data_IF_820606897164
#
_entry.id   IF_820606897164
#
_cell.length_a   1.000
_cell.length_b   1.000
_cell.length_c   1.000
_cell.angle_alpha   90.00
_cell.angle_beta   90.00
_cell.angle_gamma   90.00
#
_symmetry.space_group_name_H-M   'P 1'
#
loop_
_entity.id
_entity.type
_entity.pdbx_description
1 polymer ?
#
# COMPACT_ATOMS: atom_id res chain seq x y z
N UNK A 1 12.75 5.05 10.19
CA UNK A 1 14.07 4.75 9.17
C UNK A 1 13.92 4.57 7.76
N UNK A 2 15.39 5.24 7.34
CA UNK A 2 15.52 5.02 5.60
C UNK A 2 15.95 3.83 5.34
N UNK A 3 16.24 2.43 4.46
CA UNK A 3 15.99 1.52 3.95
C UNK A 3 16.42 1.66 2.60
N UNK A 4 17.76 1.47 2.12
CA UNK A 4 17.94 1.12 0.82
C UNK A 4 18.75 -0.19 0.22
N UNK A 5 17.71 -0.84 -0.62
CA UNK A 5 17.67 -2.44 -1.09
C UNK A 5 16.76 -2.81 -1.30
N UNK A 6 17.19 -4.65 -1.23
CA UNK A 6 16.03 -5.34 -1.60
C UNK A 6 15.25 -5.90 0.01
N UNK A 7 13.91 -5.27 0.64
CA UNK A 7 13.28 -5.57 1.89
C UNK A 7 11.82 -6.49 1.23
N UNK A 8 12.15 -7.99 2.05
CA UNK A 8 10.58 -8.45 1.61
C UNK A 8 9.72 -7.64 2.62
N UNK A 9 8.64 -7.25 2.25
CA UNK A 9 7.13 -6.90 3.28
C UNK A 9 6.43 -7.88 3.03
N UNK A 10 5.80 -8.02 4.41
CA UNK A 10 4.24 -8.70 4.76
C UNK A 10 3.27 -8.10 4.77
N UNK A 11 2.28 -7.67 4.33
CA UNK A 11 1.06 -6.44 4.40
C UNK A 11 -0.03 -7.17 4.43
N UNK A 12 0.09 -8.33 6.08
CA UNK A 12 -1.43 -8.83 5.91
C UNK A 12 -1.82 -8.85 7.55
N UNK A 13 -2.37 -8.76 8.30
CA UNK A 13 -2.70 -9.46 9.75
C UNK A 13 -2.76 -10.77 10.15
N UNK A 14 -2.33 -11.52 9.05
CA UNK A 14 -2.97 -13.09 9.00
C UNK A 14 -0.96 -13.39 9.27
N UNK A 15 -0.66 -14.72 9.33
CA UNK A 15 0.40 -15.19 9.04
C UNK A 15 1.05 -16.19 8.17
N UNK A 16 -0.36 -16.86 7.69
CA UNK A 16 -0.49 -17.41 6.54
C UNK A 16 -0.79 -17.19 4.77
N UNK A 17 -1.29 -15.69 5.03
CA UNK A 17 -1.91 -15.41 3.79
C UNK A 17 -1.63 -13.52 3.71
N UNK A 18 -1.58 -13.27 2.46
CA UNK A 18 -1.42 -11.80 2.24
C UNK A 18 -1.95 -11.66 0.67
N UNK A 19 -3.26 -10.72 0.42
CA UNK A 19 -3.52 -10.01 -0.92
C UNK A 19 -2.94 -9.26 -1.59
N UNK A 20 -1.72 -8.58 -0.55
CA UNK A 20 -1.42 -7.54 -1.87
C UNK A 20 0.00 -7.69 -1.53
N UNK A 21 0.87 -7.76 -0.35
CA UNK A 21 2.10 -8.54 -0.81
C UNK A 21 2.68 -9.52 0.15
N UNK A 22 3.29 -10.37 -0.22
CA UNK A 22 3.78 -11.23 0.50
C UNK A 22 5.17 -11.97 0.48
N UNK A 23 6.06 -12.67 0.97
CA UNK A 23 7.35 -13.19 1.03
C UNK A 23 7.24 -14.16 -0.15
N UNK A 24 6.02 -14.61 -1.04
CA UNK A 24 5.77 -15.22 -2.28
C UNK A 24 6.89 -14.79 -3.45
N UNK A 25 6.95 -13.28 -3.12
CA UNK A 25 7.68 -12.60 -4.49
C UNK A 25 9.31 -12.38 -4.25
N UNK A 26 9.88 -12.61 -4.67
CA UNK A 26 11.21 -12.04 -4.78
C UNK A 26 11.26 -10.35 -4.48
N UNK A 27 12.18 -10.10 -3.03
CA UNK A 27 12.46 -8.34 -3.00
C UNK A 27 13.15 -7.71 -3.90
N UNK A 28 12.24 -6.64 -4.47
CA UNK A 28 13.27 -5.86 -5.63
C UNK A 28 14.05 -5.01 -5.04
N UNK A 29 14.60 -4.21 -5.51
CA UNK A 29 15.65 -3.06 -5.48
C UNK A 29 15.08 -2.23 -4.96
N UNK A 30 15.18 -1.23 -4.05
CA UNK A 30 14.51 -0.03 -3.87
C UNK A 30 14.82 0.67 -2.49
N UNK A 31 14.16 2.32 -1.87
CA UNK A 31 13.77 2.85 -0.76
C UNK A 31 12.68 2.69 -0.41
N UNK A 32 13.32 2.06 0.77
CA UNK A 32 12.01 2.00 1.63
C UNK A 32 11.49 3.06 2.79
N UNK A 33 10.91 3.77 3.69
CA UNK A 33 11.07 5.10 5.14
C UNK A 33 9.69 4.36 5.71
N UNK A 34 9.81 4.03 7.26
CA UNK A 34 9.44 3.44 8.09
C UNK A 34 9.76 3.92 9.61
N UNK A 35 8.38 4.08 10.16
CA UNK A 35 8.94 4.53 11.33
C UNK A 35 8.87 2.92 12.37
N UNK A 36 10.08 2.83 12.97
CA UNK A 36 10.05 1.71 13.83
C UNK A 36 9.49 1.91 15.51
N UNK A 37 9.59 3.26 15.51
CA UNK A 37 8.21 3.39 17.16
C UNK A 37 7.44 4.42 16.64
N UNK A 38 6.34 3.26 16.81
CA UNK A 38 4.96 3.91 16.64
C UNK A 38 4.44 5.46 17.15
N UNK A 39 4.21 6.18 16.51
CA UNK A 39 4.11 7.72 16.50
C UNK A 39 2.46 7.69 17.38
N UNK A 40 1.87 8.32 18.51
CA UNK A 40 0.80 8.82 19.42
C UNK A 40 0.71 10.20 18.81
N UNK A 41 -0.06 10.60 18.32
CA UNK A 41 -0.49 12.24 18.21
C UNK A 41 -1.19 12.59 19.31
N UNK A 42 -0.34 13.58 19.60
CA UNK A 42 -1.11 14.28 20.79
C UNK A 42 -2.25 15.38 20.38
N UNK A 43 -3.18 15.04 20.24
CA UNK A 43 -4.05 16.07 19.09
C UNK A 43 -5.51 15.49 20.41
N UNK A 44 -6.14 16.73 20.66
CA UNK A 44 -7.88 16.27 21.21
C UNK A 44 -8.69 16.10 19.73
N UNK A 45 -8.07 16.12 18.51
CA UNK A 45 -9.48 15.04 17.38
C UNK A 45 -8.08 14.38 16.98
N UNK A 46 -7.37 13.65 17.04
CA UNK A 46 -6.91 12.43 16.50
C UNK A 46 -6.31 11.56 17.61
N UNK A 47 -6.27 11.88 19.05
CA UNK A 47 -5.39 10.70 19.96
C UNK A 47 -6.46 9.47 19.53
N UNK A 48 -7.86 9.02 19.54
CA UNK A 48 -8.27 8.05 18.97
C UNK A 48 -8.14 7.10 18.39
N UNK A 49 -6.72 7.66 17.20
CA UNK A 49 -6.07 6.81 16.09
C UNK A 49 -5.24 6.15 17.08
N UNK A 50 -4.79 6.25 18.41
CA UNK A 50 -4.09 5.30 19.20
C UNK A 50 -2.28 5.23 18.32
N UNK A 51 -1.63 4.39 18.57
CA UNK A 51 0.06 4.45 18.00
C UNK A 51 -0.38 4.50 16.12
N UNK A 52 0.37 4.91 15.84
CA UNK A 52 0.66 5.26 14.76
C UNK A 52 1.90 4.46 13.81
N UNK A 53 1.84 3.18 12.79
CA UNK A 53 2.90 2.89 11.97
C UNK A 53 2.47 3.62 10.55
N UNK A 54 3.55 3.79 9.64
CA UNK A 54 4.02 3.87 8.89
C UNK A 54 4.87 3.23 7.66
N UNK A 55 4.58 3.23 6.70
CA UNK A 55 5.85 2.74 5.84
C UNK A 55 5.41 3.23 4.55
N UNK A 56 6.55 3.53 3.53
CA UNK A 56 6.50 3.91 2.05
C UNK A 56 7.60 3.53 1.35
N UNK A 57 7.45 3.10 0.54
CA UNK A 57 8.59 2.81 -0.45
C UNK A 57 8.25 2.98 -1.96
N UNK A 58 9.84 2.64 -2.63
CA UNK A 58 9.81 3.03 -4.37
C UNK A 58 10.89 1.51 -4.30
N UNK A 59 10.57 0.37 -5.63
CA UNK A 59 10.81 -0.63 -5.53
C UNK A 59 10.69 -0.39 -7.28
N UNK A 60 12.44 -0.57 -7.96
CA UNK A 60 12.54 -1.15 -9.24
C UNK A 60 11.91 -2.48 -9.58
N UNK A 61 10.91 -2.68 -10.37
CA UNK A 61 10.33 -4.35 -10.80
C UNK A 61 11.68 -4.63 -12.09
N UNK A 62 11.53 -6.12 -11.88
CA UNK A 62 12.74 -6.51 -13.06
C UNK A 62 12.12 -6.54 -14.25
N UNK A 63 13.68 -6.35 -15.45
CA UNK A 63 13.66 -6.30 -16.32
C UNK A 63 12.62 -7.03 -17.59
N UNK A 64 12.55 -8.46 -17.33
CA UNK A 64 11.51 -9.52 -17.65
C UNK A 64 9.91 -8.89 -17.51
N UNK A 65 9.61 -8.58 -17.68
CA UNK A 65 8.25 -8.21 -17.12
C UNK A 65 7.31 -7.22 -18.41
N UNK A 66 6.00 -7.80 -18.81
CA UNK A 66 5.12 -6.91 -19.64
C UNK A 66 5.55 -5.25 -19.90
N UNK A 67 5.69 -4.33 -18.78
CA UNK A 67 6.54 -3.15 -18.81
C UNK A 67 7.81 -3.33 -17.80
N UNK A 68 8.83 -3.25 -18.57
CA UNK A 68 10.60 -3.68 -18.21
C UNK A 68 10.55 -2.54 -17.45
N UNK A 69 11.44 -2.87 -16.00
CA UNK A 69 11.93 -1.74 -15.55
C UNK A 69 11.36 -0.49 -14.28
N UNK A 70 9.78 -1.46 -14.70
CA UNK A 70 8.71 -0.55 -13.89
C UNK A 70 9.00 -0.28 -12.47
N UNK A 71 8.02 1.06 -12.06
CA UNK A 71 8.32 1.21 -10.54
C UNK A 71 7.07 0.64 -9.61
N UNK A 72 7.18 0.32 -8.65
CA UNK A 72 6.29 -0.28 -7.52
C UNK A 72 6.17 0.92 -6.16
N UNK A 73 5.75 1.62 -6.22
CA UNK A 73 5.25 2.31 -4.94
C UNK A 73 4.49 1.38 -4.41
N UNK A 74 4.44 1.75 -2.84
CA UNK A 74 3.28 1.02 -1.94
C UNK A 74 3.33 2.09 -0.40
N UNK A 75 2.25 2.07 -0.18
CA UNK A 75 2.28 3.23 1.36
C UNK A 75 1.41 2.01 2.18
N UNK A 76 2.15 2.23 3.41
CA UNK A 76 0.64 1.46 4.62
C UNK A 76 0.77 2.36 5.50
N UNK A 77 -0.49 2.35 6.36
CA UNK A 77 -0.92 3.61 7.66
C UNK A 77 -1.69 2.48 8.30
N UNK A 78 -0.78 2.00 9.67
CA UNK A 78 -1.49 1.31 10.38
C UNK A 78 -2.09 2.26 11.80
N UNK A 79 -2.94 2.19 12.44
CA UNK A 79 -3.43 2.62 13.31
C UNK A 79 -3.93 1.31 14.55
N UNK A 80 -4.02 1.62 16.09
CA UNK A 80 -4.30 0.88 16.65
C UNK A 80 -5.35 2.09 17.60
N UNK A 81 -6.55 2.30 16.99
CA UNK A 81 -7.42 2.92 18.00
C UNK A 81 -7.95 2.39 19.56
N UNK A 82 -7.81 1.13 19.95
CA UNK A 82 -7.71 0.78 20.85
C UNK A 82 -6.80 -0.49 21.14
N UNK A 83 -6.79 -1.12 22.47
CA UNK A 83 -5.41 -2.43 22.69
C UNK A 83 -5.77 -3.72 22.08
N UNK A 84 -6.76 -4.12 21.69
CA UNK A 84 -7.40 -4.91 20.95
C UNK A 84 -7.72 -4.98 19.30
N UNK A 85 -7.73 -3.57 18.95
CA UNK A 85 -8.25 -3.16 17.11
C UNK A 85 -6.98 -2.40 16.93
N UNK A 86 -6.18 -3.27 15.83
CA UNK A 86 -5.44 -2.42 14.74
C UNK A 86 -6.04 -2.72 13.46
N UNK A 87 -6.09 -1.54 13.14
CA UNK A 87 -6.85 -1.02 11.48
C UNK A 87 -5.50 -0.86 10.57
N UNK A 88 -5.14 -1.26 9.57
CA UNK A 88 -4.46 -1.01 8.60
C UNK A 88 -4.75 -0.52 6.96
N UNK A 89 -4.42 0.82 6.37
CA UNK A 89 -5.11 1.05 5.18
C UNK A 89 -3.48 0.93 4.38
N UNK A 90 -3.75 0.67 3.20
CA UNK A 90 -2.41 -0.02 2.44
C UNK A 90 -2.83 0.37 0.62
N UNK A 91 -2.31 0.75 -0.28
CA UNK A 91 -2.39 1.31 -1.56
C UNK A 91 -0.68 0.82 -2.23
N UNK A 92 -0.50 0.01 -3.37
CA UNK A 92 0.72 0.00 -3.86
C UNK A 92 -0.04 0.50 -5.51
N UNK A 93 1.07 0.64 -6.59
CA UNK A 93 0.49 1.04 -7.49
C UNK A 93 2.20 1.21 -8.51
N UNK A 94 1.87 0.55 -9.72
CA UNK A 94 2.67 0.01 -10.28
C UNK A 94 2.82 1.42 -11.53
N UNK A 95 3.96 2.04 -11.85
CA UNK A 95 4.13 3.43 -13.10
C UNK A 95 5.41 3.52 -13.55
N UNK A 96 5.35 4.19 -14.46
CA UNK A 96 6.42 4.21 -15.13
C UNK A 96 6.92 3.20 -15.63
N UNK A 97 8.65 3.20 -15.90
CA UNK A 97 9.42 1.66 -17.10
C UNK A 97 9.72 2.28 -18.08
N UNK A 98 9.96 1.23 -19.11
CA UNK A 98 10.66 1.35 -20.35
C UNK A 98 9.21 1.10 -21.33
N UNK A 99 9.06 2.91 -22.00
CA UNK A 99 8.54 3.24 -22.87
C UNK A 99 7.43 4.07 -22.13
N UNK A 100 7.02 4.06 -21.19
CA UNK A 100 6.40 5.12 -20.35
C UNK A 100 6.86 6.05 -20.07
N UNK A 101 6.07 7.43 -19.99
CA UNK A 101 6.51 8.73 -19.03
C UNK A 101 6.77 8.66 -17.63
N UNK A 102 8.04 8.87 -16.95
CA UNK A 102 7.82 8.88 -15.88
C UNK A 102 7.86 10.98 -15.49
N UNK A 103 7.06 11.29 -15.22
CA UNK A 103 7.01 12.73 -14.98
C UNK A 103 6.25 12.61 -13.37
N UNK A 104 6.39 13.86 -12.79
CA UNK A 104 6.22 14.12 -11.32
C UNK A 104 4.68 14.44 -11.23
N UNK A 105 3.99 15.06 -12.45
CA UNK A 105 2.92 15.06 -12.14
C UNK A 105 1.74 13.67 -12.38
N UNK A 106 2.55 12.96 -12.70
CA UNK A 106 2.34 11.50 -12.83
C UNK A 106 2.15 11.06 -11.40
N UNK A 107 3.18 10.79 -10.73
CA UNK A 107 3.75 10.47 -9.67
C UNK A 107 2.78 11.44 -8.19
N UNK A 108 2.75 12.34 -8.31
CA UNK A 108 1.30 13.38 -7.46
C UNK A 108 0.73 12.43 -7.69
N UNK A 109 0.05 12.84 -8.94
CA UNK A 109 -1.62 12.30 -8.97
C UNK A 109 -1.92 10.84 -8.86
N UNK A 110 -0.20 10.11 -8.53
CA UNK A 110 -0.82 8.51 -7.78
C UNK A 110 -0.95 8.95 -6.31
N UNK A 111 -0.20 9.86 -6.11
CA UNK A 111 0.23 9.74 -4.92
C UNK A 111 -1.27 10.41 -3.77
N UNK A 112 -2.12 11.02 -4.83
CA UNK A 112 -3.42 11.69 -4.52
C UNK A 112 -4.44 11.17 -4.60
N UNK A 113 -4.59 9.68 -5.62
CA UNK A 113 -5.35 8.84 -6.12
C UNK A 113 -6.17 9.13 -7.07
N UNK A 114 -5.73 10.35 -7.76
CA UNK A 114 -6.19 10.25 -8.83
C UNK A 114 -6.05 9.74 -10.17
N UNK A 115 -7.34 8.74 -10.34
CA UNK A 115 -6.89 7.74 -11.10
C UNK A 115 -7.83 8.50 -12.24
N UNK A 116 -7.40 8.21 -13.86
CA UNK A 116 -8.18 7.92 -14.90
C UNK A 116 -9.75 9.15 -15.10
N UNK A 117 -9.15 10.22 -14.83
CA UNK A 117 -10.83 10.86 -14.68
C UNK A 117 -11.25 11.33 -16.33
N UNK A 118 -10.74 10.85 -16.59
CA UNK A 118 -10.64 10.88 -18.64
C UNK A 118 -10.68 9.79 -19.30
N UNK A 119 -11.23 8.76 -19.38
CA UNK A 119 -11.45 7.42 -19.70
C UNK A 119 -11.04 7.43 -21.18
N UNK A 120 -11.60 8.21 -22.31
CA UNK A 120 -11.39 8.92 -23.00
C UNK A 120 -10.12 9.02 -23.87
N UNK A 121 -9.23 9.71 -23.20
CA UNK A 121 -8.07 10.17 -23.70
C UNK A 121 -6.84 9.49 -23.38
N UNK A 122 -6.81 8.07 -22.67
CA UNK A 122 -5.88 7.43 -21.35
C UNK A 122 -5.03 6.58 -23.05
N UNK A 123 -3.89 7.04 -23.45
CA UNK A 123 -2.46 6.65 -24.10
C UNK A 123 -1.38 6.27 -23.11
N UNK A 124 -0.54 5.57 -23.96
CA UNK A 124 0.85 5.04 -23.07
C UNK A 124 1.24 6.24 -22.52
N UNK A 125 0.84 6.90 -23.01
CA UNK A 125 2.08 8.48 -22.51
C UNK A 125 1.48 8.58 -21.12
N UNK A 126 0.03 9.03 -21.02
CA UNK A 126 -0.43 9.42 -19.44
C UNK A 126 -1.23 8.29 -18.48
N UNK A 127 -0.64 7.30 -18.99
CA UNK A 127 -1.66 5.99 -17.86
C UNK A 127 -0.94 6.07 -16.27
N UNK A 128 -1.60 6.32 -15.61
CA UNK A 128 -0.88 5.91 -14.24
C UNK A 128 -0.50 5.20 -13.63
N UNK A 129 -0.70 4.01 -14.61
CA UNK A 129 -0.68 2.51 -13.84
C UNK A 129 -1.42 1.58 -12.75
N UNK A 130 -1.18 0.64 -13.00
CA UNK A 130 -2.19 -0.36 -12.14
C UNK A 130 -1.91 0.06 -10.65
N UNK A 131 -3.10 0.39 -9.52
CA UNK A 131 -3.17 0.31 -8.87
C UNK A 131 -4.19 -0.48 -8.29
N UNK A 132 -3.83 -0.92 -6.70
CA UNK A 132 -4.46 -1.37 -5.82
C UNK A 132 -4.40 -1.22 -4.71
N UNK A 133 -5.56 -0.83 -3.75
CA UNK A 133 -5.59 0.01 -2.58
C UNK A 133 -6.54 -1.21 -1.66
N UNK A 134 -6.58 -1.09 -0.25
CA UNK A 134 -7.16 -1.64 0.41
C UNK A 134 -7.09 -1.39 1.75
N UNK A 135 -8.04 -2.54 2.88
CA UNK A 135 -7.29 -2.44 4.59
C UNK A 135 -7.40 -3.97 5.07
N UNK A 136 -7.00 -3.75 6.09
CA UNK A 136 -7.21 -4.56 6.77
C UNK A 136 -6.94 -4.62 8.61
N UNK A 137 -7.70 -5.45 9.43
CA UNK A 137 -8.03 -5.39 10.69
C UNK A 137 -7.33 -6.54 11.18
N UNK A 138 -7.23 -6.48 12.49
CA UNK A 138 -7.01 -7.13 13.48
C UNK A 138 -7.58 -7.13 14.80
N UNK A 139 -8.58 -7.91 15.30
CA UNK A 139 -9.22 -8.01 16.59
C UNK A 139 -9.44 -8.92 17.80
N UNK A 140 -8.58 -8.34 18.88
CA UNK A 140 -8.08 -9.81 19.99
C UNK A 140 -9.54 -9.51 20.74
N UNK A 141 -10.35 -11.05 20.63
CA UNK A 141 -11.27 -11.02 20.76
C UNK A 141 -11.71 -11.67 22.34
N UNK A 142 -10.54 -13.06 22.56
CA UNK A 142 -10.11 -13.10 23.52
C UNK A 142 -8.44 -12.97 24.42
N UNK A 143 -8.09 -11.87 25.00
CA UNK A 143 -6.72 -11.82 25.39
C UNK A 143 -6.41 -13.20 26.05
N UNK A 144 -7.18 -13.81 27.10
CA UNK A 144 -6.90 -15.06 27.54
C UNK A 144 -6.34 -16.29 26.70
N UNK A 145 -6.62 -16.46 25.74
CA UNK A 145 -6.90 -17.69 24.37
C UNK A 145 -5.85 -17.16 23.43
N UNK A 146 -5.94 -15.84 23.25
CA UNK A 146 -5.01 -15.72 22.10
C UNK A 146 -5.88 -15.36 20.86
N UNK A 147 -7.16 -15.42 20.81
CA UNK A 147 -8.72 -15.83 19.88
C UNK A 147 -8.55 -14.34 19.42
N UNK A 148 -8.25 -13.83 18.37
CA UNK A 148 -8.36 -13.23 17.47
C UNK A 148 -8.88 -13.39 15.74
N UNK A 149 -9.66 -12.18 15.62
CA UNK A 149 -10.63 -12.38 14.29
C UNK A 149 -9.50 -11.25 13.17
N UNK A 150 -9.55 -11.42 12.03
CA UNK A 150 -8.71 -10.81 11.68
C UNK A 150 -9.63 -10.90 10.10
N UNK A 151 -9.32 -9.76 9.00
CA UNK A 151 -9.70 -9.97 7.77
C UNK A 151 -8.91 -8.39 6.90
N UNK A 152 -8.82 -9.03 5.79
CA UNK A 152 -8.48 -7.87 4.67
C UNK A 152 -9.00 -7.85 3.31
N UNK A 153 -9.39 -6.98 2.64
CA UNK A 153 -10.23 -6.37 1.38
C UNK A 153 -8.63 -5.71 0.82
N UNK A 154 -8.62 -6.30 -0.39
CA UNK A 154 -8.00 -5.42 -1.20
C UNK A 154 -8.91 -5.15 -2.68
N UNK A 155 -8.62 -4.23 -3.72
CA UNK A 155 -9.28 -4.09 -4.52
C UNK A 155 -8.02 -3.13 -5.53
N UNK A 156 -8.23 -3.19 -7.11
CA UNK A 156 -8.06 -2.16 -8.27
C UNK A 156 -8.88 -1.27 -8.61
N UNK A 157 -8.63 0.39 -8.56
CA UNK A 157 -9.36 0.77 -8.75
C UNK A 157 -9.90 1.46 -10.37
N UNK A 158 -10.55 0.41 -10.23
CA UNK A 158 -11.41 0.37 -12.24
C UNK A 158 -12.73 0.94 -11.55
N UNK A 159 -12.94 2.25 -12.25
CA UNK A 159 -14.03 3.20 -12.39
C UNK A 159 -15.15 3.21 -10.68
N UNK A 160 -14.70 4.33 -10.19
CA UNK A 160 -15.87 4.86 -9.58
C UNK A 160 -16.39 4.16 -8.15
N UNK A 161 -15.60 3.67 -7.42
CA UNK A 161 -16.06 3.42 -5.98
C UNK A 161 -16.87 2.25 -5.88
N UNK A 162 -17.33 1.58 -6.83
CA UNK A 162 -18.44 0.59 -6.61
C UNK A 162 -17.87 -0.44 -7.99
N UNK A 163 -18.06 -1.82 -7.64
CA UNK A 163 -17.98 -2.73 -8.77
C UNK A 163 -19.22 -2.83 -9.72
N UNK A 164 -19.09 -1.82 -11.07
CA UNK A 164 -19.87 -2.20 -12.07
C UNK A 164 -20.31 -3.63 -12.60
N UNK A 165 -21.78 -3.64 -12.05
CA UNK A 165 -22.28 -4.92 -12.61
C UNK A 165 -22.42 -5.20 -13.61
#
# INVERSE_FOLDING_TARGET
>A
MLKIGRTSRWWSPSSDSSLILSNSARPSPGISFTNYNPKIIQSKYFSFLGPINYEFFINKLEENRYVPNALLFGNRISIQPHSRLGVSFFRTAQFGGDGRNLNTKIFVDLLLGKDNYDADDLNKENEPGNQIGGMDFNLLLLQKKNLSLYGQIAGEDESRYLPSK
#
